data_IF_892747690284
#
_entry.id   IF_892747690284
#
_cell.length_a   1.000
_cell.length_b   1.000
_cell.length_c   1.000
_cell.angle_alpha   90.00
_cell.angle_beta   90.00
_cell.angle_gamma   90.00
#
_symmetry.space_group_name_H-M   'P 1'
#
loop_
_entity.id
_entity.type
_entity.pdbx_description
1 polymer ?
#
# COMPACT_ATOMS: atom_id res chain seq x y z
N UNK A 1 35.31 71.56 -50.29
CA UNK A 1 35.06 71.25 -49.15
C UNK A 1 33.98 69.58 -49.51
N UNK A 2 34.17 68.55 -49.26
CA UNK A 2 33.73 67.31 -49.15
C UNK A 2 33.62 66.84 -47.56
N UNK A 3 32.09 67.35 -47.17
CA UNK A 3 31.39 66.75 -46.13
C UNK A 3 31.62 64.94 -46.04
N UNK A 4 32.59 63.96 -45.57
CA UNK A 4 31.95 62.77 -44.77
C UNK A 4 30.93 62.93 -43.66
N UNK A 5 30.34 61.87 -44.20
CA UNK A 5 28.82 61.34 -43.83
C UNK A 5 28.85 60.02 -43.12
N UNK A 6 29.94 59.89 -41.86
CA UNK A 6 29.60 58.41 -41.08
C UNK A 6 28.55 57.94 -40.51
N UNK A 7 28.23 57.06 -41.67
CA UNK A 7 27.50 55.85 -40.86
C UNK A 7 27.87 54.91 -39.70
N UNK A 8 27.13 55.22 -38.64
CA UNK A 8 27.18 54.61 -37.45
C UNK A 8 26.22 52.69 -37.66
N UNK A 9 26.65 52.01 -38.16
CA UNK A 9 25.51 50.89 -38.19
C UNK A 9 25.79 50.31 -36.90
N UNK A 10 24.65 50.42 -35.85
CA UNK A 10 24.37 49.73 -34.68
C UNK A 10 24.06 48.12 -34.76
N UNK A 11 24.86 47.15 -34.74
CA UNK A 11 24.35 46.16 -34.35
C UNK A 11 23.46 45.45 -33.29
N UNK A 12 22.63 45.37 -33.13
CA UNK A 12 21.18 44.83 -32.49
C UNK A 12 21.98 43.49 -32.12
N UNK A 13 22.42 43.22 -30.98
CA UNK A 13 22.95 41.67 -30.88
C UNK A 13 21.49 41.27 -29.88
N UNK A 14 20.44 40.41 -30.85
CA UNK A 14 19.36 40.12 -30.60
C UNK A 14 19.83 38.70 -29.67
N UNK A 15 19.63 38.76 -27.91
CA UNK A 15 19.90 37.93 -27.03
C UNK A 15 18.72 36.89 -26.83
N UNK A 16 18.51 35.76 -27.11
CA UNK A 16 17.47 35.01 -27.26
C UNK A 16 17.52 34.41 -26.09
N UNK A 17 16.90 34.87 -25.17
CA UNK A 17 17.20 34.07 -23.64
C UNK A 17 16.20 32.89 -23.63
N UNK A 18 16.67 31.75 -24.05
CA UNK A 18 15.94 30.10 -23.99
C UNK A 18 15.69 29.99 -22.35
N UNK A 19 14.45 30.60 -21.72
CA UNK A 19 13.89 29.79 -20.77
C UNK A 19 13.52 28.46 -20.79
N UNK A 20 14.42 27.58 -20.13
CA UNK A 20 14.67 26.61 -20.03
C UNK A 20 13.16 26.09 -19.27
N UNK A 21 11.95 25.81 -19.56
CA UNK A 21 11.05 25.73 -18.47
C UNK A 21 11.28 24.16 -17.93
N UNK A 22 12.03 24.46 -17.10
CA UNK A 22 12.18 23.51 -16.10
C UNK A 22 11.15 23.03 -15.77
N UNK A 23 10.53 21.72 -16.39
CA UNK A 23 9.55 20.81 -15.60
C UNK A 23 9.77 20.20 -14.30
N UNK A 24 9.57 21.08 -13.36
CA UNK A 24 9.32 20.79 -11.82
C UNK A 24 8.28 19.42 -11.96
N UNK A 25 8.75 18.17 -12.28
CA UNK A 25 8.43 16.81 -12.12
C UNK A 25 8.15 16.88 -10.06
N UNK A 26 7.07 17.05 -9.89
CA UNK A 26 6.46 17.30 -8.44
C UNK A 26 6.58 16.06 -7.79
N UNK A 27 7.38 15.11 -7.30
CA UNK A 27 7.40 14.00 -6.67
C UNK A 27 6.08 14.17 -5.43
N UNK A 28 4.85 14.32 -6.38
CA UNK A 28 3.64 13.79 -4.80
C UNK A 28 3.99 12.64 -4.38
N UNK A 29 4.78 12.84 -2.74
CA UNK A 29 5.05 12.04 -2.10
C UNK A 29 4.21 11.01 -2.07
N UNK A 30 4.24 9.56 -2.34
CA UNK A 30 2.65 8.60 -2.19
C UNK A 30 3.18 8.67 -1.07
N UNK A 31 1.98 9.16 -0.08
CA UNK A 31 1.86 8.65 0.98
C UNK A 31 1.67 6.95 1.12
N UNK A 32 2.02 6.25 2.44
CA UNK A 32 1.89 4.90 2.65
C UNK A 32 0.19 4.49 2.51
N UNK A 33 0.42 3.75 2.19
CA UNK A 33 -1.09 3.54 1.84
C UNK A 33 -1.93 2.50 3.13
N UNK A 34 -2.44 3.04 3.68
CA UNK A 34 -2.89 2.49 5.03
C UNK A 34 -4.55 1.71 4.94
N UNK A 35 -4.41 0.50 5.11
CA UNK A 35 -5.50 -0.34 6.10
C UNK A 35 -5.66 -0.64 7.31
N UNK A 36 -6.98 0.05 7.47
CA UNK A 36 -7.93 -0.78 9.07
C UNK A 36 -8.51 -1.46 9.23
N UNK A 37 -8.27 -2.43 9.89
CA UNK A 37 -8.94 -4.00 10.08
C UNK A 37 -8.87 -3.70 11.59
N UNK A 38 -10.38 -3.90 11.70
CA UNK A 38 -11.27 -4.32 12.91
C UNK A 38 -11.35 -5.56 12.83
N UNK A 39 -10.63 -6.28 14.45
CA UNK A 39 -10.93 -7.95 14.57
C UNK A 39 -11.99 -7.74 15.53
N UNK A 40 -12.91 -8.74 15.19
CA UNK A 40 -13.98 -8.96 16.28
C UNK A 40 -13.64 -10.37 16.41
N UNK A 41 -13.12 -11.01 17.57
CA UNK A 41 -12.95 -12.35 18.14
C UNK A 41 -14.04 -13.36 19.02
N UNK A 42 -15.14 -12.70 18.57
CA UNK A 42 -16.17 -13.09 19.20
C UNK A 42 -16.10 -12.53 20.81
N UNK A 43 -15.19 -12.52 21.47
CA UNK A 43 -15.07 -11.61 23.01
C UNK A 43 -15.21 -10.11 22.78
N UNK A 44 -14.35 -9.49 22.09
CA UNK A 44 -14.06 -8.40 21.89
C UNK A 44 -13.57 -7.85 20.93
N UNK A 45 -13.80 -6.89 20.22
CA UNK A 45 -13.33 -5.89 19.15
C UNK A 45 -12.14 -5.04 19.03
N UNK A 46 -11.10 -5.16 18.45
CA UNK A 46 -10.02 -4.32 17.95
C UNK A 46 -9.46 -4.13 16.77
N UNK A 47 -9.16 -2.63 17.19
CA UNK A 47 -8.96 -1.87 15.90
C UNK A 47 -6.75 -2.21 15.06
N UNK A 48 -6.91 -2.79 14.57
CA UNK A 48 -5.08 -2.83 14.00
C UNK A 48 -5.28 -1.66 12.65
N UNK A 49 -4.28 -1.48 12.55
CA UNK A 49 -3.62 -0.20 11.24
C UNK A 49 -2.18 -1.37 10.37
N UNK A 50 -2.82 -1.31 9.16
CA UNK A 50 -1.39 -1.48 8.74
C UNK A 50 -0.91 -0.99 7.59
N UNK A 51 0.14 -0.73 7.36
CA UNK A 51 1.06 0.43 6.04
C UNK A 51 1.20 -1.19 5.15
N UNK A 52 0.70 -0.65 4.06
CA UNK A 52 0.28 -1.57 2.98
C UNK A 52 1.51 -1.15 1.53
N UNK A 53 2.33 -2.64 0.92
CA UNK A 53 3.45 -2.06 0.30
C UNK A 53 3.19 -1.74 -1.38
N UNK A 54 3.23 -1.24 -2.03
CA UNK A 54 3.32 -0.68 -3.33
C UNK A 54 3.36 -1.59 -4.44
N UNK A 55 2.07 -2.63 -4.50
CA UNK A 55 2.15 -3.06 -5.55
C UNK A 55 1.10 -3.44 -6.16
N UNK A 56 0.48 -3.88 -7.34
CA UNK A 56 -0.42 -4.24 -7.76
C UNK A 56 -1.42 -4.81 -7.06
N UNK A 57 -1.37 -5.80 -6.55
CA UNK A 57 -1.85 -6.42 -5.38
C UNK A 57 -2.55 -5.84 -4.57
N UNK A 58 -2.00 -4.71 -3.77
CA UNK A 58 -2.09 -3.86 -2.83
C UNK A 58 -2.93 -2.50 -3.36
N UNK A 59 -2.57 -2.12 -4.14
CA UNK A 59 -3.46 -1.30 -5.18
C UNK A 59 -4.85 -1.66 -5.48
N UNK A 60 -5.19 -2.79 -5.93
CA UNK A 60 -6.42 -3.31 -6.13
C UNK A 60 -7.00 -3.97 -5.48
N UNK A 61 -6.51 -3.91 -3.99
CA UNK A 61 -7.00 -4.01 -2.49
C UNK A 61 -7.84 -2.66 -2.31
N UNK A 62 -6.93 -1.73 -1.84
CA UNK A 62 -7.48 -0.08 -1.75
C UNK A 62 -8.78 -0.08 -3.01
N UNK A 63 -8.87 -0.14 -4.23
CA UNK A 63 -9.72 -0.15 -5.01
C UNK A 63 -10.72 -0.61 -4.74
N UNK A 64 -10.90 -2.20 -4.37
CA UNK A 64 -12.01 -2.51 -3.46
C UNK A 64 -12.66 -2.32 -2.45
N UNK A 65 -11.87 -1.67 -1.55
CA UNK A 65 -12.04 -0.82 0.08
C UNK A 65 -12.76 0.59 -0.63
N UNK A 66 -12.39 1.39 -1.74
CA UNK A 66 -12.31 2.82 -1.66
C UNK A 66 -14.65 2.46 -2.16
N UNK A 67 -14.96 1.06 -2.76
CA UNK A 67 -16.16 1.01 -3.15
C UNK A 67 -16.98 0.65 -2.06
N UNK A 68 -16.50 0.32 -0.47
CA UNK A 68 -17.19 -0.06 0.50
C UNK A 68 -16.03 -1.16 1.41
N UNK A 69 -16.40 -0.87 2.54
CA UNK A 69 -15.80 -2.23 4.06
C UNK A 69 -16.09 -3.28 3.67
N UNK A 70 -15.20 -4.09 3.50
CA UNK A 70 -15.26 -5.44 3.31
C UNK A 70 -14.98 -6.34 4.63
N UNK A 71 -16.29 -7.25 4.81
CA UNK A 71 -16.39 -8.19 5.82
C UNK A 71 -15.47 -9.50 5.32
N UNK A 72 -14.98 -10.55 6.14
CA UNK A 72 -14.51 -11.83 6.17
C UNK A 72 -14.52 -12.12 7.35
N UNK A 73 -14.94 -13.51 7.13
CA UNK A 73 -14.93 -14.42 8.15
C UNK A 73 -13.54 -15.44 8.11
N UNK A 74 -12.62 -15.31 8.85
CA UNK A 74 -11.50 -15.86 8.69
C UNK A 74 -11.10 -17.31 9.72
N UNK A 75 -11.09 -18.06 9.52
CA UNK A 75 -10.58 -19.25 10.51
C UNK A 75 -8.80 -19.62 10.86
N UNK A 76 -9.10 -20.11 11.97
CA UNK A 76 -7.72 -20.09 12.18
C UNK A 76 -6.46 -21.93 11.58
N UNK A 77 -5.88 -21.54 10.89
CA UNK A 77 -4.89 -22.67 10.27
C UNK A 77 -3.57 -22.77 10.60
N UNK A 78 -3.75 -23.84 11.61
CA UNK A 78 -2.31 -24.51 12.00
C UNK A 78 -1.67 -23.70 12.90
N UNK A 79 -2.01 -22.98 13.73
CA UNK A 79 -1.98 -21.70 15.01
C UNK A 79 -0.86 -20.98 14.59
N UNK A 80 -0.88 -20.49 13.00
CA UNK A 80 0.48 -19.52 12.81
C UNK A 80 -0.39 -18.39 11.77
N UNK A 81 -1.77 -18.49 11.39
CA UNK A 81 -2.35 -17.62 10.61
C UNK A 81 -4.02 -17.05 10.95
N UNK A 82 -4.34 -16.62 10.54
CA UNK A 82 -5.66 -16.60 10.47
C UNK A 82 -6.34 -16.32 8.47
N UNK A 83 -7.08 -16.96 7.95
CA UNK A 83 -7.08 -17.34 6.84
C UNK A 83 -8.55 -16.82 6.43
N UNK A 84 -8.72 -16.05 5.31
CA UNK A 84 -10.40 -15.53 4.66
C UNK A 84 -10.47 -15.46 3.81
N UNK A 85 -11.61 -15.54 2.60
CA UNK A 85 -11.61 -15.29 1.28
C UNK A 85 -12.16 -13.72 1.42
N UNK A 86 -11.48 -13.06 -0.01
CA UNK A 86 -11.79 -12.14 -0.44
C UNK A 86 -13.07 -12.24 -1.43
N UNK A 87 -14.09 -10.89 -1.50
CA UNK A 87 -15.13 -11.47 -2.15
C UNK A 87 -15.13 -11.24 -3.99
N UNK A 88 -13.60 -11.28 -4.23
CA UNK A 88 -13.11 -10.47 -5.69
C UNK A 88 -11.42 -11.30 -5.86
N UNK A 89 -11.04 -11.98 -6.68
CA UNK A 89 -9.54 -12.26 -7.18
C UNK A 89 -8.87 -10.84 -7.39
N UNK A 90 -8.22 -11.12 -6.62
CA UNK A 90 -6.51 -9.92 -7.15
C UNK A 90 -5.82 -10.40 -7.51
N UNK A 91 -4.73 -9.53 -8.37
CA UNK A 91 -3.50 -9.79 -9.10
C UNK A 91 -2.79 -10.23 -8.41
N UNK A 92 -1.80 -11.05 -8.85
CA UNK A 92 -0.64 -11.79 -7.70
C UNK A 92 0.45 -11.58 -7.61
N UNK A 93 1.34 -11.44 -7.29
CA UNK A 93 2.64 -10.74 -6.86
C UNK A 93 3.43 -11.82 -6.38
N UNK A 94 3.20 -13.00 -6.38
CA UNK A 94 3.95 -13.93 -5.43
C UNK A 94 5.65 -14.14 -5.74
N UNK A 95 5.88 -14.10 -4.32
CA UNK A 95 7.84 -14.06 -4.64
C UNK A 95 7.92 -15.13 -3.17
N UNK A 96 9.30 -16.01 -3.42
CA UNK A 96 9.61 -16.68 -2.04
C UNK A 96 9.45 -15.56 -0.83
N UNK A 97 8.75 -15.90 0.10
CA UNK A 97 8.57 -15.12 1.53
C UNK A 97 8.70 -15.87 2.92
N UNK A 98 9.39 -15.58 3.31
CA UNK A 98 9.20 -15.79 5.14
C UNK A 98 8.31 -14.65 5.77
N UNK A 99 7.36 -15.36 6.57
CA UNK A 99 6.45 -14.35 6.58
C UNK A 99 6.90 -14.59 8.50
N UNK A 100 6.26 -13.61 8.93
CA UNK A 100 6.55 -13.43 10.96
C UNK A 100 4.81 -13.02 11.42
N UNK A 101 4.79 -12.46 12.74
CA UNK A 101 3.81 -11.84 12.79
C UNK A 101 3.50 -10.50 12.84
N UNK A 102 2.53 -10.53 12.26
CA UNK A 102 1.98 -9.13 11.57
C UNK A 102 1.70 -9.01 9.87
N UNK A 103 2.49 -10.04 9.49
CA UNK A 103 2.71 -10.17 8.02
C UNK A 103 1.28 -10.21 7.22
N UNK A 104 0.80 -9.80 6.27
CA UNK A 104 -0.53 -9.62 5.39
C UNK A 104 -0.15 -9.84 4.24
N UNK A 105 -1.13 -11.06 3.77
CA UNK A 105 -0.89 -12.08 2.72
C UNK A 105 -2.32 -12.17 1.53
N UNK A 106 -1.69 -12.01 0.63
CA UNK A 106 -2.75 -12.89 -0.75
C UNK A 106 -2.66 -13.84 -0.85
N UNK A 107 -2.90 -14.66 -0.98
CA UNK A 107 -2.57 -16.27 -0.68
C UNK A 107 -4.02 -16.46 -2.33
N UNK A 108 -3.03 -17.29 -3.09
CA UNK A 108 -3.70 -17.56 -4.65
C UNK A 108 -5.03 -16.86 -4.97
N UNK A 109 -4.44 -14.98 -4.75
CA UNK A 109 -5.06 -14.19 -5.10
C UNK A 109 -6.75 -13.82 -4.94
N UNK A 110 -6.72 -14.60 -3.88
CA UNK A 110 -8.30 -14.37 -3.23
C UNK A 110 -8.06 -14.66 -1.67
N UNK A 111 -7.53 -15.40 -1.20
CA UNK A 111 -6.96 -15.22 0.26
C UNK A 111 -6.67 -14.08 0.55
N UNK A 112 -7.23 -13.73 2.50
CA UNK A 112 -6.73 -12.61 2.83
C UNK A 112 -6.44 -13.29 4.33
N UNK A 113 -4.71 -12.92 4.57
CA UNK A 113 -3.94 -14.07 5.50
C UNK A 113 -3.15 -12.86 6.70
N UNK A 114 -3.47 -13.12 7.59
CA UNK A 114 -3.13 -12.48 8.86
C UNK A 114 -2.14 -13.10 9.16
N UNK A 115 -0.87 -13.17 9.11
CA UNK A 115 0.26 -14.21 10.02
C UNK A 115 0.77 -13.29 11.71
N UNK A 116 0.36 -14.64 12.80
CA UNK A 116 1.08 -14.23 13.95
C UNK A 116 2.25 -15.22 14.46
N UNK A 117 2.42 -16.00 13.24
CA UNK A 117 3.82 -17.27 13.67
C UNK A 117 4.27 -17.14 11.99
N UNK A 118 5.40 -17.85 12.31
CA UNK A 118 6.45 -17.82 11.33
C UNK A 118 6.04 -18.84 9.46
N UNK A 119 5.68 -18.98 8.84
CA UNK A 119 6.16 -19.53 7.23
C UNK A 119 6.61 -18.95 6.79
N UNK A 120 6.96 -20.11 5.77
CA UNK A 120 7.80 -19.95 4.25
C UNK A 120 7.10 -20.29 3.11
N UNK A 121 6.36 -19.71 2.11
CA UNK A 121 6.39 -20.32 0.79
C UNK A 121 6.30 -18.65 0.11
N UNK A 122 5.76 -19.11 -1.35
CA UNK A 122 5.72 -17.76 -2.77
C UNK A 122 4.30 -17.94 -2.19
N UNK A 123 4.28 -16.42 -1.25
CA UNK A 123 2.81 -15.48 -1.52
C UNK A 123 2.70 -14.27 -1.84
N UNK A 124 1.93 -14.02 -2.17
CA UNK A 124 1.98 -12.24 -2.81
C UNK A 124 1.88 -11.11 -1.22
N UNK A 125 3.33 -10.70 -0.80
CA UNK A 125 2.74 -9.69 0.26
C UNK A 125 1.85 -8.48 -0.09
N UNK A 126 1.23 -8.52 0.91
CA UNK A 126 0.34 -7.13 0.86
C UNK A 126 0.99 -5.98 1.87
N UNK A 127 1.25 -6.40 2.55
CA UNK A 127 1.86 -5.18 3.75
C UNK A 127 1.91 -5.87 5.28
N UNK A 128 1.94 -5.24 6.58
CA UNK A 128 2.33 -5.11 7.70
C UNK A 128 1.24 -4.61 8.85
N UNK A 129 1.38 -5.07 9.91
CA UNK A 129 0.38 -4.56 11.01
C UNK A 129 1.47 -3.43 11.37
N UNK A 130 1.05 -2.26 12.00
CA UNK A 130 1.60 -1.10 12.86
C UNK A 130 1.97 -1.80 14.05
N UNK A 131 2.99 -1.60 14.81
CA UNK A 131 3.07 -0.99 16.17
C UNK A 131 2.37 -2.05 17.25
N UNK A 132 2.40 -3.41 16.54
CA UNK A 132 1.83 -4.68 17.12
C UNK A 132 3.33 -5.68 17.77
N UNK A 133 2.91 -6.10 18.64
CA UNK A 133 4.04 -7.54 18.89
C UNK A 133 3.01 -8.75 18.62
N UNK A 134 4.34 -9.48 18.46
CA UNK A 134 3.58 -10.77 17.97
C UNK A 134 2.79 -11.86 19.48
N UNK A 135 3.02 -11.76 20.81
CA UNK A 135 2.67 -11.54 21.82
C UNK A 135 0.65 -10.76 21.74
N UNK A 136 0.79 -9.68 21.21
CA UNK A 136 -0.61 -8.66 21.85
C UNK A 136 -1.46 -8.78 20.21
N UNK A 137 -0.64 -9.60 19.10
CA UNK A 137 -1.30 -9.93 17.84
C UNK A 137 -1.88 -11.29 17.80
N UNK A 138 -0.82 -12.31 19.02
CA UNK A 138 -1.58 -13.56 19.11
C UNK A 138 -2.90 -13.11 20.14
N UNK A 139 -2.97 -12.05 21.05
CA UNK A 139 -4.25 -12.15 21.68
C UNK A 139 -5.20 -11.43 21.10
N UNK A 140 -5.17 -10.71 20.21
CA UNK A 140 -6.53 -10.05 19.33
C UNK A 140 -6.69 -10.67 18.68
N UNK A 141 -5.62 -11.38 18.43
CA UNK A 141 -6.87 -12.64 17.10
C UNK A 141 -7.11 -13.73 17.66
N UNK A 142 -6.51 -14.68 19.00
CA UNK A 142 -7.29 -15.23 19.98
C UNK A 142 -7.11 -16.66 19.38
N UNK A 143 -7.56 -17.58 20.00
CA UNK A 143 -8.30 -18.84 19.50
C UNK A 143 -9.05 -18.60 18.46
N UNK A 144 -9.53 -20.47 17.55
CA UNK A 144 -10.81 -20.78 16.60
C UNK A 144 -10.96 -18.81 15.56
N UNK A 145 -12.08 -19.22 15.11
CA UNK A 145 -12.07 -17.96 14.23
C UNK A 145 -12.72 -16.41 14.72
N UNK A 146 -12.39 -15.70 13.59
CA UNK A 146 -12.40 -14.43 13.61
C UNK A 146 -13.38 -13.62 12.44
N UNK A 147 -13.69 -12.48 12.88
CA UNK A 147 -14.09 -11.53 11.81
C UNK A 147 -13.57 -10.57 11.60
N UNK A 148 -13.08 -10.02 10.28
CA UNK A 148 -12.12 -8.72 9.96
C UNK A 148 -13.60 -8.21 9.01
N UNK A 149 -13.10 -6.59 9.57
CA UNK A 149 -13.91 -6.04 8.78
C UNK A 149 -12.55 -4.69 8.25
N UNK A 150 -12.14 -5.00 6.87
CA UNK A 150 -11.15 -4.26 6.34
C UNK A 150 -11.75 -2.69 6.01
N UNK A 151 -11.34 -1.63 5.97
CA UNK A 151 -11.58 -0.07 5.18
C UNK A 151 -9.87 0.30 4.78
N UNK A 152 -9.90 1.36 4.05
CA UNK A 152 -8.98 2.10 3.62
C UNK A 152 -9.11 3.53 4.47
N UNK A 153 -8.15 3.58 5.00
CA UNK A 153 -8.03 5.23 6.00
C UNK A 153 -8.27 6.11 5.17
N UNK A 154 -9.27 6.92 5.27
CA UNK A 154 -9.89 8.00 4.27
C UNK A 154 -8.85 9.29 4.17
N UNK A 155 -8.42 9.57 2.91
CA UNK A 155 -7.48 10.71 2.57
C UNK A 155 -8.09 11.91 3.17
#
# INVERSE_FOLDING_TARGET
>A
MKKLISILIAAVILTTTACAAGTKTSTKGVLPMKLNIQIDNGTSKHNLTATLYDNSSSRALVELLQKGAVTIDMHDFSNFEKVGDLPVTLPRNDTPTNTDAGDLILYLGKRFVIYYDKNSWDFTPLGKVDGVTKAELKKILGEGNVTAVLTCSGH
#
